data_IF_761524536837
#
_entry.id   IF_761524536837
#
_cell.length_a   1.000
_cell.length_b   1.000
_cell.length_c   1.000
_cell.angle_alpha   90.00
_cell.angle_beta   90.00
_cell.angle_gamma   90.00
#
_symmetry.space_group_name_H-M   'P 1'
#
loop_
_entity.id
_entity.type
_entity.pdbx_description
1 polymer ?
#
# COMPACT_ATOMS: atom_id res chain seq x y z
N UNK A 1 -31.83 -32.86 4.39
CA UNK A 1 -30.46 -32.68 4.31
C UNK A 1 -30.28 -32.88 5.62
N UNK A 2 -28.65 -33.90 5.27
CA UNK A 2 -28.13 -33.82 6.93
C UNK A 2 -27.29 -32.31 7.09
N UNK A 3 -27.22 -32.56 8.93
CA UNK A 3 -26.39 -31.41 9.09
C UNK A 3 -24.45 -31.69 8.44
N UNK A 4 -24.07 -32.51 8.53
CA UNK A 4 -22.93 -32.59 7.53
C UNK A 4 -22.48 -32.07 6.45
N UNK A 5 -23.80 -31.97 5.37
CA UNK A 5 -23.89 -30.94 3.74
C UNK A 5 -23.26 -29.79 3.91
N UNK A 6 -23.64 -28.75 5.21
CA UNK A 6 -22.83 -27.76 5.68
C UNK A 6 -21.68 -27.62 5.82
N UNK A 7 -20.76 -28.49 6.31
CA UNK A 7 -19.15 -28.43 6.95
C UNK A 7 -18.11 -28.75 5.59
N UNK A 8 -18.99 -29.15 4.38
CA UNK A 8 -18.02 -29.54 2.87
C UNK A 8 -18.34 -28.40 2.24
N UNK A 9 -18.62 -26.99 2.69
CA UNK A 9 -18.58 -25.53 1.89
C UNK A 9 -17.23 -25.03 1.74
N UNK A 10 -16.85 -24.68 1.11
CA UNK A 10 -15.59 -24.06 0.55
C UNK A 10 -14.85 -23.20 1.26
N UNK A 11 -16.28 -22.20 1.77
CA UNK A 11 -16.47 -20.70 2.06
C UNK A 11 -15.84 -20.74 3.66
N UNK A 12 -16.19 -21.87 4.14
CA UNK A 12 -15.67 -21.30 5.57
C UNK A 12 -13.72 -21.94 5.98
N UNK A 13 -13.49 -22.47 4.62
CA UNK A 13 -11.56 -22.71 4.77
C UNK A 13 -10.73 -21.94 4.67
N UNK A 14 -11.16 -20.60 4.22
CA UNK A 14 -9.92 -19.82 3.97
C UNK A 14 -10.64 -18.10 4.67
N UNK A 15 -11.69 -18.52 5.75
CA UNK A 15 -12.38 -17.20 6.39
C UNK A 15 -10.86 -17.13 7.59
N UNK A 16 -10.19 -18.02 8.24
CA UNK A 16 -9.00 -17.73 9.25
C UNK A 16 -7.82 -17.07 7.96
N UNK A 17 -7.53 -17.43 7.60
CA UNK A 17 -6.59 -17.07 6.07
C UNK A 17 -7.05 -15.75 6.02
N UNK A 18 -8.43 -15.31 5.47
CA UNK A 18 -8.50 -14.08 5.10
C UNK A 18 -8.64 -13.00 6.33
N UNK A 19 -8.73 -13.60 7.39
CA UNK A 19 -8.89 -12.92 8.89
C UNK A 19 -7.28 -12.47 9.18
N UNK A 20 -6.92 -13.23 8.94
CA UNK A 20 -4.83 -13.30 9.46
C UNK A 20 -4.81 -12.20 7.90
N UNK A 21 -4.50 -12.58 7.01
CA UNK A 21 -4.45 -11.76 5.95
C UNK A 21 -5.07 -9.89 6.22
N UNK A 22 -5.74 -10.04 6.43
CA UNK A 22 -6.74 -8.45 6.39
C UNK A 22 -5.78 -7.89 7.93
N UNK A 23 -5.76 -8.41 8.96
CA UNK A 23 -5.50 -8.07 10.24
C UNK A 23 -3.69 -7.62 10.07
N UNK A 24 -3.24 -8.73 9.39
CA UNK A 24 -1.48 -8.14 9.03
C UNK A 24 -1.51 -7.05 8.42
N UNK A 25 -2.32 -6.96 7.14
CA UNK A 25 -1.94 -5.80 6.31
C UNK A 25 -2.89 -4.25 6.89
N UNK A 26 -3.92 -4.15 7.77
CA UNK A 26 -4.66 -3.15 7.89
C UNK A 26 -3.78 -2.91 9.58
N UNK A 27 -2.84 -3.67 10.32
CA UNK A 27 -1.59 -3.45 11.18
C UNK A 27 -0.83 -3.04 10.71
N UNK A 28 -0.12 -3.66 9.63
CA UNK A 28 0.89 -2.58 8.93
C UNK A 28 1.06 -1.66 8.50
N UNK A 29 -0.33 -1.28 7.70
CA UNK A 29 -0.96 -0.04 6.91
C UNK A 29 -0.75 1.04 8.41
N UNK A 30 -1.15 0.81 9.38
CA UNK A 30 -1.46 1.45 10.49
C UNK A 30 -0.35 2.01 11.14
N UNK A 31 1.04 1.03 11.54
CA UNK A 31 2.10 1.34 12.26
C UNK A 31 3.14 2.00 11.14
N UNK A 32 3.28 2.00 9.70
CA UNK A 32 3.44 2.57 8.53
C UNK A 32 2.64 3.89 8.46
N UNK A 33 1.48 4.33 8.81
CA UNK A 33 0.74 5.30 8.45
C UNK A 33 1.19 6.27 10.03
N UNK A 34 1.02 5.46 11.00
CA UNK A 34 1.36 6.44 12.04
C UNK A 34 3.15 7.00 12.51
N UNK A 35 3.97 5.93 11.76
CA UNK A 35 5.24 6.23 12.25
C UNK A 35 5.44 6.97 10.99
N UNK A 36 4.98 7.58 9.62
CA UNK A 36 5.22 8.46 8.82
C UNK A 36 4.44 10.15 9.32
N UNK A 37 3.18 9.62 10.17
CA UNK A 37 2.82 11.53 11.11
C UNK A 37 3.57 11.52 11.49
N UNK A 38 3.86 10.20 12.38
CA UNK A 38 4.98 11.17 13.97
C UNK A 38 6.55 11.78 13.26
N UNK A 39 7.03 11.35 12.41
CA UNK A 39 8.38 12.04 11.55
C UNK A 39 7.94 13.08 10.83
N UNK A 40 7.03 12.99 10.55
CA UNK A 40 6.63 14.42 9.20
C UNK A 40 5.63 15.53 9.95
N UNK A 41 4.80 15.23 11.32
CA UNK A 41 3.72 16.02 11.64
C UNK A 41 2.62 16.08 10.44
N UNK A 42 2.40 15.51 9.45
CA UNK A 42 1.46 15.56 8.41
C UNK A 42 0.11 14.48 8.98
N UNK A 43 -0.96 15.17 8.85
CA UNK A 43 -2.46 14.13 8.96
C UNK A 43 -2.33 12.94 8.33
N UNK A 44 -2.55 11.53 8.74
CA UNK A 44 -2.63 10.33 7.57
C UNK A 44 -3.29 10.55 6.75
N UNK A 45 -4.27 11.67 6.19
CA UNK A 45 -5.24 11.54 5.26
C UNK A 45 -4.19 12.94 4.39
N UNK A 46 -3.18 13.62 4.71
CA UNK A 46 -2.45 14.56 3.73
C UNK A 46 -1.67 13.76 3.26
N UNK A 47 -0.75 12.71 4.48
CA UNK A 47 0.08 11.72 3.60
C UNK A 47 -0.32 10.41 2.50
N UNK A 48 -1.23 10.37 2.65
CA UNK A 48 -2.21 9.50 1.81
C UNK A 48 -2.39 10.17 0.34
N UNK A 49 -3.29 11.51 0.78
CA UNK A 49 -3.36 11.99 -0.88
C UNK A 49 -1.94 12.36 -0.99
N UNK A 50 -0.67 12.77 -0.82
CA UNK A 50 0.34 13.42 -1.52
C UNK A 50 1.60 12.18 -2.29
N UNK A 51 0.92 10.61 -1.71
CA UNK A 51 1.56 9.45 -1.94
C UNK A 51 0.56 8.93 -2.92
N UNK A 52 -0.49 8.54 -2.74
CA UNK A 52 -1.40 8.25 -3.78
C UNK A 52 -1.45 8.00 -5.46
N UNK A 53 -1.12 9.47 -5.68
CA UNK A 53 -0.67 9.52 -6.94
C UNK A 53 0.60 9.34 -7.73
N UNK A 54 1.10 9.04 -7.04
CA UNK A 54 2.65 8.58 -6.82
C UNK A 54 2.62 6.89 -8.07
N UNK A 55 2.83 7.00 -8.84
CA UNK A 55 2.63 5.94 -9.68
C UNK A 55 3.80 5.25 -10.74
N UNK A 56 4.46 3.85 -10.52
CA UNK A 56 5.25 3.10 -12.00
C UNK A 56 4.36 2.36 -11.88
N UNK A 57 4.26 2.35 -13.58
CA UNK A 57 3.69 1.68 -14.39
C UNK A 57 4.95 0.96 -15.74
N UNK A 58 4.88 -0.04 -16.06
CA UNK A 58 5.77 -0.68 -17.02
C UNK A 58 4.36 -1.44 -17.90
N UNK A 59 4.62 0.25 -19.38
CA UNK A 59 3.57 -0.60 -20.42
C UNK A 59 4.71 -1.12 -21.44
N UNK A 60 3.77 -2.20 -22.03
CA UNK A 60 4.31 -2.40 -23.04
C UNK A 60 3.86 -1.91 -24.64
N UNK A 61 5.31 -1.14 -25.11
CA UNK A 61 4.81 -0.74 -26.78
C UNK A 61 5.89 -1.54 -27.81
N UNK A 62 5.24 -1.92 -28.81
CA UNK A 62 5.35 -2.32 -30.09
C UNK A 62 6.41 -3.53 -29.69
N UNK A 63 6.04 -4.64 -28.21
CA UNK A 63 7.10 -5.58 -27.85
C UNK A 63 7.76 -5.09 -26.80
N UNK A 64 8.14 -3.89 -26.93
CA UNK A 64 9.24 -3.62 -25.53
C UNK A 64 8.66 -2.98 -24.14
N UNK A 65 9.35 -3.12 -23.17
CA UNK A 65 8.45 -2.81 -21.97
C UNK A 65 8.99 -1.36 -21.88
N UNK A 66 8.29 -0.54 -21.75
CA UNK A 66 8.72 1.16 -21.59
C UNK A 66 7.89 1.40 -19.52
N UNK A 67 9.11 2.13 -19.01
CA UNK A 67 8.77 2.36 -17.75
C UNK A 67 8.01 3.27 -17.44
N UNK A 68 7.66 4.22 -17.13
CA UNK A 68 6.36 5.38 -16.63
C UNK A 68 6.40 5.58 -15.44
N UNK A 69 6.68 7.01 -14.67
CA UNK A 69 7.00 7.47 -13.62
C UNK A 69 6.15 8.46 -13.08
N UNK A 70 5.27 9.00 -12.20
CA UNK A 70 5.00 10.13 -12.27
C UNK A 70 6.39 10.82 -11.41
N UNK A 71 6.29 12.06 -11.53
CA UNK A 71 7.24 13.02 -10.97
C UNK A 71 6.98 12.95 -9.50
N UNK A 72 7.98 13.62 -8.58
CA UNK A 72 7.63 13.41 -7.57
C UNK A 72 7.23 14.82 -6.37
N UNK A 73 6.25 14.82 -5.99
CA UNK A 73 5.56 16.18 -5.78
C UNK A 73 6.78 16.81 -4.31
N UNK A 74 6.62 17.90 -4.00
CA UNK A 74 7.30 18.69 -3.06
C UNK A 74 6.22 17.77 -1.89
N UNK A 75 5.15 17.96 -1.79
CA UNK A 75 4.77 17.22 -0.48
C UNK A 75 5.66 15.29 -0.29
N UNK A 76 5.92 15.00 -1.49
CA UNK A 76 6.58 13.62 -1.26
C UNK A 76 7.77 13.87 -1.43
N UNK A 77 8.52 14.81 -1.45
CA UNK A 77 9.66 15.00 -0.78
C UNK A 77 10.23 15.66 0.30
N UNK A 78 8.95 16.45 0.56
CA UNK A 78 9.27 16.37 2.26
C UNK A 78 8.86 15.42 3.39
N UNK A 79 8.05 14.86 2.47
CA UNK A 79 8.06 13.19 3.10
C UNK A 79 9.76 12.12 3.42
N UNK A 80 10.15 12.38 2.54
CA UNK A 80 11.27 12.07 2.08
C UNK A 80 12.73 11.89 3.06
N UNK A 81 12.47 13.49 3.26
CA UNK A 81 13.53 14.49 3.73
C UNK A 81 13.34 14.02 5.39
N UNK A 82 12.26 13.83 5.86
CA UNK A 82 11.50 13.85 6.83
C UNK A 82 12.03 12.29 7.71
N UNK A 83 11.79 11.13 6.76
CA UNK A 83 12.39 10.05 6.60
C UNK A 83 13.41 9.77 7.01
N UNK A 84 14.34 10.68 6.59
CA UNK A 84 16.17 10.22 6.21
C UNK A 84 16.13 9.31 4.99
N UNK A 85 15.42 9.85 3.82
CA UNK A 85 15.62 9.40 2.77
C UNK A 85 16.03 10.60 1.80
N UNK A 86 17.02 10.51 0.93
CA UNK A 86 17.30 11.28 -0.07
C UNK A 86 16.25 10.94 -1.34
N UNK A 87 15.68 11.79 -1.88
CA UNK A 87 15.04 12.01 -3.17
C UNK A 87 16.21 11.77 -4.11
N UNK A 88 15.93 10.76 -5.32
CA UNK A 88 16.45 10.13 -6.24
C UNK A 88 16.65 11.48 -6.89
N UNK A 89 17.75 11.82 -7.86
CA UNK A 89 18.04 12.97 -8.42
C UNK A 89 17.00 12.35 -9.86
N UNK A 90 16.61 11.69 -10.28
CA UNK A 90 16.03 11.04 -11.60
C UNK A 90 14.91 12.13 -12.27
#
# INVERSE_FOLDING_TARGET
MSKSDLRARPIFHHTKDAIEAHLTIVFAALAISRRLQDQTGMSIKKIVRALRPIQQITITIAGHPHTAADSLTDAARDILIATGHEPATH
#
